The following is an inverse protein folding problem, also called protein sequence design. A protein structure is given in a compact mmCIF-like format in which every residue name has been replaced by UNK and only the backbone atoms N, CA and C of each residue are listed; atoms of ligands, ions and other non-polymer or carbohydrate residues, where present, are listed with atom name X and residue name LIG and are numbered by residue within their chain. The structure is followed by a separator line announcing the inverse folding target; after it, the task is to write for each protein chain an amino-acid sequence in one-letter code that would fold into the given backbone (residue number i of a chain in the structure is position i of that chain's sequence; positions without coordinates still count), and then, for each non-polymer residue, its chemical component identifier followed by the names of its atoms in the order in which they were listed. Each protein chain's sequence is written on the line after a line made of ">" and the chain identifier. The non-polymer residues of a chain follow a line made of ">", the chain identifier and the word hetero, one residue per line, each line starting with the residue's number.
data_IF_592036820997
#
_entry.id   IF_592036820997
#
_cell.length_a   1.000
_cell.length_b   1.000
_cell.length_c   1.000
_cell.angle_alpha   90.00
_cell.angle_beta   90.00
_cell.angle_gamma   90.00
#
_symmetry.space_group_name_H-M   'P 1'
#
loop_
_entity.id
_entity.type
_entity.pdbx_description
1 polymer ?
#
# COMPACT_ATOMS: atom_id res chain seq x y z
N UNK A 1 9.61 -37.73 41.57
CA UNK A 1 8.69 -37.69 41.44
C UNK A 1 8.16 -36.98 42.97
N UNK A 2 6.97 -36.69 43.55
CA UNK A 2 6.75 -35.72 44.24
C UNK A 2 5.50 -36.54 45.22
N UNK A 3 5.82 -37.16 45.67
CA UNK A 3 4.75 -37.72 46.89
C UNK A 3 3.98 -36.78 47.08
N UNK A 4 2.48 -36.82 47.18
CA UNK A 4 1.56 -34.98 47.71
C UNK A 4 0.51 -36.27 48.43
N UNK A 5 0.09 -35.74 49.53
CA UNK A 5 -1.16 -36.16 50.18
C UNK A 5 -2.38 -35.75 49.51
N UNK A 6 -3.50 -36.14 48.92
CA UNK A 6 -4.70 -35.54 48.01
C UNK A 6 -5.35 -35.24 49.34
N UNK A 7 -5.84 -35.77 50.86
CA UNK A 7 -6.46 -34.78 51.47
C UNK A 7 -5.75 -33.35 52.33
N UNK A 8 -4.45 -33.03 51.80
CA UNK A 8 -4.01 -31.73 52.64
C UNK A 8 -3.54 -30.89 51.92
N UNK A 9 -2.89 -31.68 50.35
CA UNK A 9 -2.39 -30.69 49.32
C UNK A 9 -2.75 -30.90 47.79
N UNK A 10 -3.38 -29.48 47.36
CA UNK A 10 -3.97 -29.56 46.38
C UNK A 10 -2.42 -29.41 44.88
N UNK A 11 -3.21 -30.55 43.98
CA UNK A 11 -1.49 -30.13 42.77
C UNK A 11 -2.25 -28.88 42.23
N UNK A 12 -1.51 -28.02 41.47
CA UNK A 12 -1.29 -27.05 40.36
C UNK A 12 -0.63 -27.20 39.21
N UNK A 13 -1.62 -27.50 38.22
CA UNK A 13 -0.75 -27.83 36.91
C UNK A 13 -0.86 -26.41 36.07
N UNK A 14 0.86 -25.70 35.78
CA UNK A 14 0.56 -24.59 34.74
C UNK A 14 1.39 -24.85 33.41
N UNK A 15 1.35 -24.62 32.66
CA UNK A 15 1.95 -24.52 31.40
C UNK A 15 3.16 -23.38 31.36
N UNK A 16 4.49 -23.74 31.21
CA UNK A 16 5.27 -22.95 30.61
C UNK A 16 5.60 -22.39 29.26
N UNK A 17 4.52 -23.02 28.61
CA UNK A 17 4.77 -22.53 27.13
C UNK A 17 3.61 -21.41 26.80
N UNK A 18 4.14 -20.64 25.59
CA UNK A 18 3.66 -19.31 25.35
C UNK A 18 2.01 -19.48 25.13
N UNK A 19 1.67 -18.67 25.68
CA UNK A 19 -0.10 -18.48 25.40
C UNK A 19 -0.02 -17.14 24.89
N UNK A 20 -1.40 -17.30 25.03
CA UNK A 20 -1.87 -16.23 23.57
C UNK A 20 -2.70 -15.71 24.34
N UNK A 21 -3.04 -14.76 24.91
CA UNK A 21 -4.25 -13.87 25.52
C UNK A 21 -4.78 -12.71 24.38
N UNK A 22 -6.15 -12.97 23.45
CA UNK A 22 -7.02 -12.01 22.46
C UNK A 22 -7.66 -11.29 23.09
N UNK A 23 -7.72 -9.93 23.24
CA UNK A 23 -8.29 -8.32 23.84
C UNK A 23 -9.33 -7.87 22.69
N UNK A 24 -10.77 -7.34 22.59
CA UNK A 24 -11.00 -6.57 22.00
C UNK A 24 -10.92 -5.03 22.76
N UNK A 25 -10.47 -4.26 22.44
CA UNK A 25 -10.99 -2.83 23.38
C UNK A 25 -11.02 -1.90 22.25
N UNK A 26 -11.57 -1.13 23.03
CA UNK A 26 -12.04 0.20 22.77
C UNK A 26 -10.80 1.39 23.42
N UNK A 27 -10.06 1.83 22.29
CA UNK A 27 -8.66 2.83 23.19
C UNK A 27 -8.75 3.59 22.65
N UNK A 28 -8.66 5.19 23.44
CA UNK A 28 -9.00 6.70 23.56
C UNK A 28 -7.47 6.82 22.10
N UNK A 29 -7.83 7.55 21.27
CA UNK A 29 -6.58 8.25 20.26
C UNK A 29 -6.22 9.69 21.07
N UNK A 30 -5.60 10.09 20.82
CA UNK A 30 -5.00 11.45 20.79
C UNK A 30 -5.92 12.75 20.78
N UNK A 31 -6.72 13.13 19.81
CA UNK A 31 -7.97 13.25 19.84
C UNK A 31 -9.41 13.25 20.26
N UNK A 32 -9.17 12.33 21.35
CA UNK A 32 -10.23 12.64 21.68
C UNK A 32 -11.69 11.03 21.18
N UNK A 33 -10.93 10.60 20.38
CA UNK A 33 -11.52 9.52 19.56
C UNK A 33 -11.46 8.18 19.46
N UNK A 34 -12.44 7.25 20.38
CA UNK A 34 -12.60 5.76 20.46
C UNK A 34 -12.45 4.73 19.38
N UNK A 35 -10.79 4.27 19.68
CA UNK A 35 -10.57 3.01 18.51
C UNK A 35 -10.63 2.08 18.16
N UNK A 36 -11.63 1.03 18.20
CA UNK A 36 -11.54 -0.10 18.52
C UNK A 36 -10.55 -1.03 17.70
N UNK A 37 -9.90 -2.28 18.17
CA UNK A 37 -8.44 -2.75 18.07
C UNK A 37 -9.13 -4.08 18.68
N UNK A 38 -8.82 -5.39 17.72
CA UNK A 38 -8.02 -6.55 18.41
C UNK A 38 -6.77 -6.64 18.53
N UNK A 39 -6.48 -7.07 19.46
CA UNK A 39 -5.04 -7.08 20.35
C UNK A 39 -4.80 -8.34 20.88
N UNK A 40 -3.37 -9.28 20.52
CA UNK A 40 -3.15 -10.41 21.12
C UNK A 40 -1.81 -9.73 22.08
N UNK A 41 -1.91 -10.78 22.81
CA UNK A 41 -0.53 -10.73 24.16
C UNK A 41 -0.12 -12.21 24.03
N UNK A 42 1.38 -11.67 23.79
CA UNK A 42 1.93 -13.25 23.78
C UNK A 42 2.93 -13.32 24.99
N UNK A 43 2.62 -14.14 25.89
CA UNK A 43 3.47 -14.33 27.02
C UNK A 43 3.62 -15.56 27.85
N UNK A 44 4.71 -15.85 28.37
CA UNK A 44 4.99 -17.33 29.23
C UNK A 44 5.42 -17.14 30.68
N UNK A 45 5.39 -18.25 31.41
CA UNK A 45 5.68 -18.20 32.57
C UNK A 45 7.00 -18.62 32.94
N UNK A 46 8.14 -18.19 33.31
CA UNK A 46 9.28 -18.74 33.93
C UNK A 46 9.25 -20.26 34.85
N UNK A 47 9.20 -21.04 34.72
CA UNK A 47 9.27 -22.43 34.98
C UNK A 47 9.78 -22.18 36.55
N UNK A 48 10.82 -21.57 36.91
CA UNK A 48 11.59 -21.40 38.37
C UNK A 48 10.47 -20.85 39.16
N UNK A 49 9.80 -19.54 38.49
CA UNK A 49 9.17 -18.41 38.99
C UNK A 49 7.64 -18.92 39.15
N UNK A 50 7.39 -19.78 38.62
CA UNK A 50 5.78 -20.44 38.78
C UNK A 50 4.90 -20.18 39.90
N UNK A 51 5.60 -20.75 40.99
CA UNK A 51 5.17 -20.41 42.31
C UNK A 51 5.13 -19.44 43.02
N UNK A 52 6.37 -18.53 42.46
CA UNK A 52 5.85 -17.34 43.05
C UNK A 52 4.58 -16.48 42.55
N UNK A 53 4.47 -16.67 41.09
CA UNK A 53 3.52 -15.80 40.06
C UNK A 53 1.75 -16.04 40.74
N UNK A 54 2.43 -17.91 41.43
CA UNK A 54 0.42 -18.05 41.68
C UNK A 54 0.86 -17.63 42.93
N UNK A 55 1.71 -17.52 43.92
CA UNK A 55 1.48 -17.37 45.31
C UNK A 55 0.87 -15.73 45.35
N UNK A 56 1.52 -15.03 44.33
CA UNK A 56 1.24 -13.37 44.57
C UNK A 56 -0.30 -12.84 43.77
N UNK A 57 -0.32 -13.78 42.71
CA UNK A 57 -1.66 -13.12 41.73
C UNK A 57 -2.36 -14.49 41.55
N UNK A 58 -2.51 -15.27 42.18
CA UNK A 58 -3.31 -16.72 42.03
C UNK A 58 -3.62 -17.27 41.02
N UNK A 59 -4.13 -18.23 40.03
CA UNK A 59 -4.25 -18.76 39.47
C UNK A 59 -4.88 -17.82 37.90
N UNK A 60 -5.54 -16.80 38.99
CA UNK A 60 -6.57 -16.16 37.38
C UNK A 60 -5.16 -14.38 37.14
N UNK A 61 -3.85 -14.88 37.14
CA UNK A 61 -2.80 -14.10 36.76
C UNK A 61 -3.11 -13.42 35.18
N UNK A 62 -3.81 -14.23 34.65
CA UNK A 62 -3.92 -13.68 33.05
C UNK A 62 -5.13 -12.21 33.42
N UNK A 63 -5.82 -12.33 33.99
CA UNK A 63 -6.79 -10.83 34.13
C UNK A 63 -5.79 -10.14 34.83
N UNK A 64 -5.05 -10.53 35.57
CA UNK A 64 -3.84 -9.44 35.42
C UNK A 64 -3.32 -8.73 34.71
N UNK A 65 -2.77 -9.25 34.02
CA UNK A 65 -2.11 -9.20 32.59
C UNK A 65 -3.20 -8.25 31.75
N UNK A 66 -4.47 -9.09 32.10
CA UNK A 66 -5.69 -8.37 30.95
C UNK A 66 -5.50 -6.87 31.56
N UNK A 67 -5.78 -6.66 32.48
CA UNK A 67 -5.55 -5.04 33.30
C UNK A 67 -4.63 -4.20 33.01
N UNK A 68 -3.83 -4.40 33.01
CA UNK A 68 -2.44 -3.77 33.34
C UNK A 68 -2.30 -3.89 31.75
N UNK A 69 -2.26 -4.69 30.98
CA UNK A 69 -2.05 -4.09 29.31
C UNK A 69 -3.11 -2.89 29.23
N UNK A 70 -4.82 -3.21 29.68
CA UNK A 70 -5.44 -2.20 29.27
C UNK A 70 -5.05 -0.70 29.44
N UNK A 71 -4.33 -0.62 30.72
CA UNK A 71 -3.77 0.41 31.20
C UNK A 71 -3.16 1.18 30.37
N UNK A 72 -2.07 0.42 29.98
CA UNK A 72 -0.63 0.84 29.36
C UNK A 72 -1.23 1.03 27.88
N UNK A 73 -1.87 0.22 27.37
CA UNK A 73 -2.59 0.44 25.85
C UNK A 73 -3.27 2.08 25.73
N UNK A 74 -4.18 1.72 27.05
CA UNK A 74 -4.96 3.31 26.87
C UNK A 74 -3.53 4.55 26.71
N UNK A 75 -2.93 4.67 27.91
CA UNK A 75 -2.17 5.40 27.96
C UNK A 75 -0.78 5.71 26.35
N UNK A 76 -0.85 5.11 26.29
CA UNK A 76 0.01 5.04 25.19
C UNK A 76 -0.55 5.61 23.44
N UNK A 77 -1.72 4.76 23.36
CA UNK A 77 -2.79 5.31 22.01
C UNK A 77 -2.90 6.59 22.64
N UNK A 78 -3.52 6.86 23.90
CA UNK A 78 -3.47 8.46 24.02
C UNK A 78 -3.10 9.40 23.53
N UNK A 79 -1.43 9.32 22.89
CA UNK A 79 -0.43 9.61 22.30
C UNK A 79 -0.45 9.81 21.05
N UNK A 80 -1.16 8.87 20.65
CA UNK A 80 -1.48 8.94 19.03
C UNK A 80 -2.46 9.29 17.91
N UNK A 81 -2.67 9.81 17.21
CA UNK A 81 -3.63 10.26 16.15
C UNK A 81 -4.34 8.54 15.89
N UNK A 82 -5.59 8.85 16.02
CA UNK A 82 -6.19 7.33 15.10
C UNK A 82 -5.31 6.99 14.24
N UNK A 83 -5.74 7.49 12.86
CA UNK A 83 -5.01 7.77 11.65
C UNK A 83 -3.63 7.07 11.80
N UNK A 84 -2.94 7.18 12.69
CA UNK A 84 -1.50 6.58 13.11
C UNK A 84 -1.36 5.36 13.61
N UNK A 85 -2.54 5.12 14.30
CA UNK A 85 -2.63 3.79 15.06
C UNK A 85 -2.81 2.68 13.70
N UNK A 86 -3.65 3.28 12.62
CA UNK A 86 -4.10 2.33 11.30
C UNK A 86 -2.74 2.22 10.15
N UNK A 87 -2.19 3.38 10.74
CA UNK A 87 -1.20 3.26 9.51
C UNK A 87 0.49 2.24 9.92
N UNK A 88 1.47 3.17 9.19
CA UNK A 88 3.03 2.68 9.40
C UNK A 88 3.72 2.75 11.03
N UNK A 89 2.46 3.56 11.99
CA UNK A 89 2.99 3.97 13.11
C UNK A 89 3.01 3.12 14.33
N UNK A 90 2.13 1.98 13.49
CA UNK A 90 1.78 0.54 14.25
C UNK A 90 2.82 -0.28 14.86
N UNK A 91 3.58 -0.50 14.51
CA UNK A 91 4.97 -1.00 15.41
C UNK A 91 5.51 -0.32 16.33
N UNK A 92 5.70 0.42 16.14
CA UNK A 92 5.84 1.40 17.49
C UNK A 92 5.19 1.76 18.47
N UNK A 93 4.21 2.19 18.15
CA UNK A 93 2.94 1.86 19.34
C UNK A 93 2.78 0.84 20.17
N UNK A 94 2.82 -0.88 19.44
CA UNK A 94 3.16 -1.79 19.56
C UNK A 94 4.51 -2.14 20.56
N UNK A 95 5.64 -1.88 20.42
CA UNK A 95 6.67 -1.60 20.85
C UNK A 95 6.65 -0.66 22.43
N UNK A 96 6.36 0.38 22.38
CA UNK A 96 5.82 0.99 22.91
C UNK A 96 4.84 0.61 24.40
N UNK A 97 3.76 -0.31 23.94
CA UNK A 97 2.95 -0.37 25.09
C UNK A 97 3.68 -1.80 25.59
N UNK A 98 4.49 -2.52 24.45
CA UNK A 98 5.24 -3.88 25.75
C UNK A 98 5.81 -3.26 26.41
N UNK A 99 7.05 -2.10 26.04
CA UNK A 99 7.89 -1.50 26.95
C UNK A 99 7.39 -1.07 28.32
N UNK A 100 5.97 -0.32 28.52
CA UNK A 100 5.66 0.11 29.53
C UNK A 100 4.74 -0.99 30.07
N UNK A 101 4.05 -2.27 29.49
CA UNK A 101 3.94 -3.70 30.05
C UNK A 101 4.62 -4.30 31.15
N UNK A 102 5.89 -4.27 30.80
CA UNK A 102 7.36 -4.99 31.21
C UNK A 102 7.47 -4.38 32.37
N UNK A 103 7.38 -2.82 32.72
CA UNK A 103 7.50 -1.78 33.25
C UNK A 103 6.76 -2.59 34.92
N UNK A 104 5.50 -2.06 34.10
CA UNK A 104 4.58 -2.39 35.08
C UNK A 104 4.17 -3.78 35.57
N UNK A 105 4.56 -4.64 34.83
CA UNK A 105 4.16 -6.12 35.47
C UNK A 105 5.98 -6.52 36.18
N UNK A 106 6.95 -5.89 35.90
CA UNK A 106 7.74 -6.42 36.55
C UNK A 106 8.12 -5.53 38.45
N UNK A 107 7.12 -4.72 38.40
CA UNK A 107 6.87 -4.15 40.08
C UNK A 107 5.44 -5.36 40.67
N UNK A 108 4.55 -5.61 39.76
CA UNK A 108 3.90 -6.76 40.51
C UNK A 108 3.74 -8.24 40.54
N UNK A 109 4.69 -8.76 39.64
CA UNK A 109 4.67 -10.08 38.91
C UNK A 109 6.37 -10.38 38.23
N UNK A 110 7.25 -10.77 39.11
CA UNK A 110 8.31 -10.82 38.48
C UNK A 110 8.52 -12.77 38.24
N UNK A 111 8.24 -12.79 37.32
CA UNK A 111 7.84 -14.45 36.91
C UNK A 111 7.39 -14.75 35.52
N UNK A 112 6.53 -13.35 34.78
CA UNK A 112 5.75 -13.39 34.02
C UNK A 112 6.50 -12.76 32.74
N UNK A 113 6.64 -13.45 31.32
CA UNK A 113 7.42 -12.95 30.78
C UNK A 113 6.80 -12.27 29.43
N UNK A 114 6.65 -11.58 28.92
CA UNK A 114 6.19 -10.81 27.72
C UNK A 114 7.02 -10.83 26.93
N UNK A 115 6.72 -11.73 25.96
CA UNK A 115 7.06 -11.71 24.40
C UNK A 115 6.87 -10.79 23.19
N UNK A 116 5.55 -10.76 23.17
CA UNK A 116 5.12 -9.30 22.04
C UNK A 116 3.29 -8.75 22.31
N UNK A 117 2.90 -7.61 21.70
CA UNK A 117 1.78 -7.10 21.63
C UNK A 117 1.89 -7.12 20.07
N UNK A 118 0.83 -7.91 19.75
CA UNK A 118 0.33 -7.40 18.09
C UNK A 118 -0.92 -7.00 18.49
N UNK A 119 -1.30 -5.64 17.44
CA UNK A 119 -2.42 -4.85 17.28
C UNK A 119 -2.91 -5.57 15.84
N UNK A 120 -4.05 -6.56 16.03
CA UNK A 120 -4.29 -6.97 14.71
C UNK A 120 -5.45 -6.19 13.68
N UNK A 121 -6.61 -5.68 13.69
CA UNK A 121 -7.18 -5.37 13.64
C UNK A 121 -7.78 -3.98 14.40
N UNK A 122 -7.86 -2.71 13.31
CA UNK A 122 -8.11 -1.66 14.09
C UNK A 122 -9.09 -1.15 13.63
N UNK A 123 -10.08 -0.69 13.74
CA UNK A 123 -11.69 -0.24 13.47
C UNK A 123 -11.56 1.25 13.77
N UNK A 124 -11.68 2.35 12.84
CA UNK A 124 -11.83 3.44 13.03
C UNK A 124 -13.02 4.22 12.85
N UNK A 125 -13.19 5.17 14.13
CA UNK A 125 -14.93 5.13 13.88
C UNK A 125 -15.13 5.93 12.40
N UNK A 126 -16.89 5.68 12.27
CA UNK A 126 -17.18 5.95 10.48
C UNK A 126 -16.88 6.86 9.95
N UNK A 127 -17.35 8.24 10.87
CA UNK A 127 -17.14 9.76 10.17
C UNK A 127 -15.05 9.80 9.82
N UNK A 128 -14.31 9.25 10.55
CA UNK A 128 -13.05 9.40 10.44
C UNK A 128 -12.65 8.19 9.27
N UNK A 129 -12.95 7.30 9.12
CA UNK A 129 -12.57 6.30 8.32
C UNK A 129 -12.95 7.02 6.56
N UNK A 130 -13.90 7.33 6.68
CA UNK A 130 -14.55 8.29 5.07
C UNK A 130 -13.77 9.32 4.85
N UNK A 131 -13.36 10.06 5.92
CA UNK A 131 -12.68 11.03 5.64
C UNK A 131 -11.28 10.74 5.41
N UNK A 132 -10.46 10.75 5.91
CA UNK A 132 -9.72 9.55 5.13
C UNK A 132 -9.66 8.64 4.01
N UNK A 133 -10.16 7.88 4.02
CA UNK A 133 -11.18 7.46 2.46
C UNK A 133 -10.95 8.40 1.64
N UNK A 134 -11.67 9.11 1.37
CA UNK A 134 -11.91 10.31 0.74
C UNK A 134 -10.88 11.29 0.44
N UNK A 135 -9.86 11.46 1.28
CA UNK A 135 -8.15 12.39 1.31
C UNK A 135 -7.67 11.37 0.73
N UNK A 136 -7.74 10.24 0.81
CA UNK A 136 -6.37 8.86 0.33
C UNK A 136 -7.04 9.15 -1.39
N UNK A 137 -8.23 8.85 -1.51
CA UNK A 137 -8.89 8.95 -2.76
C UNK A 137 -8.52 10.33 -3.38
N UNK A 138 -8.51 11.49 -3.34
CA UNK A 138 -7.88 12.94 -3.47
C UNK A 138 -6.64 12.74 -4.18
N UNK A 139 -6.10 12.06 -2.96
CA UNK A 139 -3.82 11.96 -2.93
C UNK A 139 -4.08 11.86 -4.59
N UNK A 140 -4.76 9.89 -4.87
CA UNK A 140 -4.44 9.57 -5.42
C UNK A 140 -5.18 9.71 -7.14
N UNK A 141 -6.09 10.69 -6.76
CA UNK A 141 -6.62 11.18 -8.43
C UNK A 141 -5.90 12.36 -8.92
N UNK A 142 -4.82 12.98 -7.51
CA UNK A 142 -3.97 14.20 -7.85
C UNK A 142 -2.47 13.33 -8.51
N UNK A 143 -2.44 12.46 -7.93
CA UNK A 143 -1.14 11.90 -8.37
C UNK A 143 -1.61 11.62 -9.75
N UNK A 144 -2.64 10.48 -10.25
CA UNK A 144 -3.27 10.21 -11.55
C UNK A 144 -3.11 11.67 -12.61
N UNK A 145 -3.40 12.33 -11.90
CA UNK A 145 -3.62 13.50 -12.76
C UNK A 145 -2.33 14.02 -13.70
N UNK A 146 -1.58 14.22 -12.49
CA UNK A 146 -0.31 14.38 -12.55
C UNK A 146 0.59 13.71 -13.98
N UNK A 147 0.44 12.73 -14.17
CA UNK A 147 0.51 11.56 -14.90
C UNK A 147 -0.30 11.75 -16.21
N UNK A 148 -1.10 11.87 -16.07
CA UNK A 148 -1.81 12.19 -17.26
C UNK A 148 -1.21 13.66 -17.90
N UNK A 149 -1.05 14.71 -17.11
CA UNK A 149 -0.39 15.82 -17.81
C UNK A 149 0.98 15.61 -18.20
N UNK A 150 1.81 14.63 -17.18
CA UNK A 150 3.19 14.27 -17.89
C UNK A 150 3.00 13.71 -19.42
N UNK A 151 2.13 12.44 -19.43
CA UNK A 151 2.04 11.96 -20.44
C UNK A 151 1.37 12.55 -21.77
N UNK A 152 0.68 13.42 -21.50
CA UNK A 152 0.48 14.42 -22.62
C UNK A 152 1.38 15.87 -23.01
N UNK A 153 2.05 15.98 -22.39
CA UNK A 153 3.15 16.81 -22.59
C UNK A 153 3.84 16.02 -23.69
N UNK A 154 4.66 14.99 -23.08
CA UNK A 154 5.43 13.69 -23.63
C UNK A 154 4.48 13.82 -25.50
N UNK A 155 3.44 13.30 -25.47
CA UNK A 155 3.09 12.88 -26.78
C UNK A 155 2.95 14.40 -27.51
N UNK A 156 2.36 15.70 -26.96
CA UNK A 156 2.66 16.85 -27.35
C UNK A 156 4.06 17.43 -28.68
N UNK A 157 5.31 17.17 -27.33
CA UNK A 157 6.69 17.06 -27.55
C UNK A 157 6.82 16.03 -28.89
N UNK A 158 6.48 14.46 -28.53
CA UNK A 158 6.36 13.83 -30.02
C UNK A 158 5.72 13.96 -31.10
N UNK A 159 4.51 14.70 -31.26
CA UNK A 159 4.24 15.46 -32.36
C UNK A 159 5.15 16.79 -33.10
N UNK A 160 5.18 17.31 -32.41
CA UNK A 160 6.17 18.39 -32.91
C UNK A 160 7.60 17.86 -33.62
N UNK A 161 8.21 16.91 -32.74
CA UNK A 161 9.08 16.55 -33.24
C UNK A 161 8.94 15.74 -34.46
N UNK A 162 8.36 15.07 -34.57
CA UNK A 162 7.32 13.94 -36.03
C UNK A 162 7.38 15.35 -37.05
N UNK A 163 6.49 16.20 -36.32
CA UNK A 163 6.35 17.57 -37.33
C UNK A 163 7.26 17.68 -37.88
N UNK A 164 8.32 18.64 -36.94
CA UNK A 164 9.56 18.86 -37.92
C UNK A 164 10.69 17.87 -38.65
N UNK A 165 10.56 16.86 -38.68
CA UNK A 165 10.94 15.83 -39.08
C UNK A 165 10.39 15.49 -40.55
N UNK A 166 8.82 15.73 -40.24
CA UNK A 166 8.63 15.68 -41.98
C UNK A 166 8.87 16.80 -42.59
N UNK A 167 9.01 18.19 -41.72
CA UNK A 167 9.20 19.19 -42.66
C UNK A 167 10.46 19.16 -43.12
N UNK A 168 11.22 18.77 -42.07
CA UNK A 168 12.97 18.65 -43.04
C UNK A 168 13.13 17.46 -43.70
N UNK A 169 12.50 16.53 -43.81
CA UNK A 169 12.20 15.70 -45.02
C UNK A 169 12.35 16.06 -46.23
N UNK A 170 10.90 17.08 -46.34
CA UNK A 170 10.28 17.79 -47.04
C UNK A 170 11.26 18.80 -47.76
N UNK A 171 11.82 19.45 -47.03
CA UNK A 171 13.20 20.18 -47.53
C UNK A 171 14.18 19.54 -48.35
N UNK A 172 14.56 18.57 -47.53
CA UNK A 172 15.68 17.87 -48.60
C UNK A 172 15.14 17.27 -49.67
N UNK A 173 14.11 16.59 -49.83
CA UNK A 173 13.53 16.42 -50.89
C UNK A 173 13.42 17.16 -51.88
N UNK A 174 12.95 18.69 -51.81
CA UNK A 174 12.64 19.32 -52.45
C UNK A 174 14.10 20.52 -53.07
N UNK A 175 15.12 20.29 -52.14
CA UNK A 175 16.34 20.82 -52.68
C UNK A 175 16.80 19.65 -53.62
N UNK A 176 16.64 18.14 -53.51
CA UNK A 176 16.73 17.35 -54.36
C UNK A 176 16.50 17.64 -55.49
N UNK A 177 15.01 17.56 -55.98
CA UNK A 177 13.88 17.91 -56.65
C UNK A 177 14.29 18.94 -57.79
N UNK A 178 15.14 18.27 -58.69
CA UNK A 178 15.73 19.46 -60.12
C UNK A 178 14.08 19.20 -61.20
N UNK A 179 13.92 20.20 -61.59
CA UNK A 179 13.05 19.91 -62.86
C UNK A 179 13.33 18.39 -63.59
N UNK A 180 14.50 18.02 -64.10
CA UNK A 180 15.09 16.75 -64.35
C UNK A 180 14.59 15.77 -63.77
N UNK A 181 14.41 15.87 -62.59
CA UNK A 181 14.26 14.65 -61.83
C UNK A 181 12.91 14.24 -61.81
N UNK A 182 12.09 15.33 -61.61
CA UNK A 182 10.56 15.34 -61.47
C UNK A 182 10.06 14.67 -62.83
N UNK A 183 10.65 15.18 -63.86
CA UNK A 183 10.30 14.43 -65.26
C UNK A 183 10.83 13.04 -65.66
N UNK A 184 11.69 13.00 -65.02
CA UNK A 184 12.49 11.31 -65.08
C UNK A 184 11.02 10.55 -64.54
N UNK A 185 10.81 10.80 -63.25
CA UNK A 185 9.60 10.20 -62.05
C UNK A 185 8.25 10.32 -63.00
N UNK A 186 8.24 11.24 -63.50
CA UNK A 186 6.56 11.37 -64.20
C UNK A 186 6.79 10.00 -65.57
N UNK A 187 7.70 10.09 -66.21
CA UNK A 187 7.93 8.92 -67.22
C UNK A 187 8.41 7.60 -66.39
N UNK A 188 8.70 7.12 -65.67
CA UNK A 188 8.80 6.11 -64.74
C UNK A 188 7.28 5.58 -64.42
N UNK A 189 6.42 6.94 -63.78
CA UNK A 189 4.79 6.43 -63.11
C UNK A 189 3.98 5.97 -64.32
N UNK A 190 4.20 6.44 -65.67
CA UNK A 190 3.81 6.45 -66.85
C UNK A 190 4.01 4.76 -67.30
N UNK A 191 5.09 4.61 -67.25
CA UNK A 191 5.21 3.71 -67.13
C UNK A 191 5.43 2.43 -66.46
N UNK A 192 4.99 2.38 -65.35
CA UNK A 192 4.17 1.81 -64.49
C UNK A 192 2.43 1.05 -64.42
N UNK A 193 1.96 2.93 -65.12
CA UNK A 193 0.72 2.80 -65.13
C UNK A 193 0.50 1.79 -66.81
N UNK A 194 1.85 2.00 -67.39
CA UNK A 194 1.27 1.25 -68.98
C UNK A 194 1.28 -0.57 -68.95
N UNK A 195 1.85 -0.53 -67.71
CA UNK A 195 1.77 -2.41 -67.56
C UNK A 195 0.53 -2.39 -66.48
N UNK A 196 -0.43 -1.74 -66.09
CA UNK A 196 -1.41 -2.22 -65.09
C UNK A 196 -2.60 -2.45 -66.37
N UNK A 197 -3.17 -3.66 -65.92
CA UNK A 197 -4.10 -4.91 -66.75
C UNK A 197 -5.11 -3.55 -66.75
N UNK A 198 -5.69 -2.86 -65.85
CA UNK A 198 -6.70 -1.94 -66.24
C UNK A 198 -6.33 -0.73 -67.13
N UNK A 199 -6.77 -0.76 -68.37
CA UNK A 199 -6.87 0.17 -68.98
C UNK A 199 -7.58 1.46 -68.71
N UNK A 200 -7.25 2.72 -67.98
CA UNK A 200 -7.51 4.16 -67.89
C UNK A 200 -6.92 5.01 -68.81
N UNK A 201 -7.46 5.52 -69.43
CA UNK A 201 -7.04 6.57 -70.47
C UNK A 201 -6.94 8.16 -69.39
N UNK A 202 -5.86 8.12 -69.18
CA UNK A 202 -5.56 9.64 -68.31
C UNK A 202 -4.94 10.78 -69.62
N UNK A 203 -5.71 11.42 -69.68
CA UNK A 203 -4.87 12.74 -70.46
C UNK A 203 -5.35 13.67 -69.24
N UNK A 204 -3.86 14.40 -69.03
CA UNK A 204 -3.48 15.11 -68.18
C UNK A 204 -2.51 16.18 -68.76
N UNK A 205 -2.32 17.60 -68.56
CA UNK A 205 -1.42 18.57 -68.92
C UNK A 205 0.12 18.28 -67.83
N UNK A 206 0.38 17.53 -67.36
CA UNK A 206 1.32 17.33 -66.68
C UNK A 206 1.51 18.06 -65.28
N UNK A 207 0.40 19.11 -65.19
CA UNK A 207 0.65 20.18 -63.76
C UNK A 207 -0.31 19.81 -62.47
N UNK A 208 -1.85 18.39 -62.78
CA UNK A 208 -2.34 18.17 -61.52
C UNK A 208 -2.58 16.50 -62.17
N UNK A 209 -2.49 15.57 -60.36
CA UNK A 209 -2.85 14.28 -60.78
C UNK A 209 -3.93 14.33 -60.71
N UNK A 210 -4.66 13.78 -61.44
CA UNK A 210 -6.24 13.17 -61.59
C UNK A 210 -6.50 11.95 -61.04
N UNK A 211 -7.16 11.98 -59.90
CA UNK A 211 -7.61 10.62 -59.69
C UNK A 211 -9.12 10.06 -59.81
N UNK A 212 -9.26 9.17 -60.78
CA UNK A 212 -10.50 8.98 -60.88
C UNK A 212 -10.81 7.91 -59.84
N UNK A 213 -11.68 7.83 -58.96
CA UNK A 213 -12.07 7.15 -58.35
C UNK A 213 -13.05 5.95 -58.91
N UNK A 214 -13.38 4.86 -58.45
CA UNK A 214 -14.65 3.52 -58.75
C UNK A 214 -15.59 4.28 -58.10
N UNK A 215 -16.55 3.97 -58.44
CA UNK A 215 -18.00 4.66 -57.39
C UNK A 215 -18.19 2.40 -57.65
#
# INVERSE_FOLDING_TARGET
>A
TILYNPLISKVVKESTQTKNIKLFLSLPSKEGLSVNAEISILHRLHGDKVASVLQNLGKDYESIITSVFRSAASDVCAKFYAKDMHSGMRANIEKEILEKMKINLKKQADGIELIAVLMKQIQLPQGLASSVERKLQAEQDAMRMEFVLTQEKLEAERKIINAKGERDAQIILTEGLTDGIIRIKAIEAFRELSKSLNSKIIITDGKTPLFIGDE
#
